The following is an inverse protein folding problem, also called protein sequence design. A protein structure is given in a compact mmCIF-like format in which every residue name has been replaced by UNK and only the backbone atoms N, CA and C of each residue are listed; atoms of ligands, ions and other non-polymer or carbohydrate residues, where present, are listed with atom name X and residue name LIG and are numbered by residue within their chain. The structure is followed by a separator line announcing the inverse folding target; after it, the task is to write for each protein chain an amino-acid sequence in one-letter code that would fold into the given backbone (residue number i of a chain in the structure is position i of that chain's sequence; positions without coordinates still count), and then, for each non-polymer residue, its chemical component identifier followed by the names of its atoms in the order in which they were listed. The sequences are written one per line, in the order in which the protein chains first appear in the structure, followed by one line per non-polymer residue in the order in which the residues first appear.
data_IF_837058207932
#
_entry.id   IF_837058207932
#
_cell.length_a   1.000
_cell.length_b   1.000
_cell.length_c   1.000
_cell.angle_alpha   90.00
_cell.angle_beta   90.00
_cell.angle_gamma   90.00
#
_symmetry.space_group_name_H-M   'P 1'
#
loop_
_entity.id
_entity.type
_entity.pdbx_description
1 polymer ?
#
# COMPACT_ATOMS: atom_id res chain seq x y z
N UNK A 1 -12.25 12.49 13.03
CA UNK A 1 -13.72 11.68 12.46
C UNK A 1 -13.51 10.00 12.69
N UNK A 2 -12.96 9.53 13.52
CA UNK A 2 -12.96 7.47 13.83
C UNK A 2 -13.35 8.05 14.80
N UNK A 3 -14.67 6.92 15.27
CA UNK A 3 -15.55 6.66 15.92
C UNK A 3 -14.96 5.10 16.51
N UNK A 4 -14.45 4.86 17.34
CA UNK A 4 -13.91 3.25 18.05
C UNK A 4 -14.42 2.46 18.64
N UNK A 5 -15.39 2.74 18.33
CA UNK A 5 -16.76 1.48 18.72
C UNK A 5 -17.76 1.57 17.45
N UNK A 6 -17.33 1.89 16.70
CA UNK A 6 -17.94 1.60 15.25
C UNK A 6 -18.13 0.24 14.50
N UNK A 7 -18.93 -0.72 14.62
CA UNK A 7 -18.68 -1.82 14.05
C UNK A 7 -18.96 -1.99 12.62
N UNK A 8 -18.68 -3.23 12.15
CA UNK A 8 -18.85 -3.61 10.63
C UNK A 8 -19.84 -4.99 10.84
N UNK A 9 -20.69 -4.74 9.76
CA UNK A 9 -21.58 -6.21 9.35
C UNK A 9 -21.42 -6.38 7.69
N UNK A 10 -21.31 -7.79 7.04
CA UNK A 10 -21.47 -7.58 5.74
C UNK A 10 -22.95 -8.34 5.73
N UNK A 11 -24.18 -8.30 5.35
CA UNK A 11 -25.19 -9.11 5.18
C UNK A 11 -25.57 -9.35 6.38
N UNK A 12 -25.98 -8.30 7.41
CA UNK A 12 -26.00 -8.98 8.78
C UNK A 12 -25.06 -9.67 9.54
N UNK A 13 -23.53 -10.39 9.27
CA UNK A 13 -23.20 -11.20 9.84
C UNK A 13 -21.67 -10.16 10.35
N UNK A 14 -21.90 -9.98 11.57
CA UNK A 14 -20.60 -9.17 12.36
C UNK A 14 -19.48 -9.60 11.57
N UNK A 15 -18.37 -8.53 11.32
CA UNK A 15 -17.21 -8.81 10.15
C UNK A 15 -15.76 -9.11 11.84
N UNK A 16 -16.65 -8.78 13.26
CA UNK A 16 -15.61 -8.56 14.01
C UNK A 16 -14.34 -7.10 14.52
N UNK A 17 -14.94 -6.33 13.38
CA UNK A 17 -14.03 -5.61 13.32
C UNK A 17 -14.43 -4.04 13.99
N UNK A 18 -14.12 -3.50 14.66
CA UNK A 18 -14.94 -2.18 15.10
C UNK A 18 -13.84 -0.66 15.03
N UNK A 19 -13.76 0.15 14.93
CA UNK A 19 -13.55 1.64 14.67
C UNK A 19 -13.40 1.75 13.20
N UNK A 20 -14.17 2.93 12.79
CA UNK A 20 -14.12 3.71 11.56
C UNK A 20 -14.47 4.12 11.41
N UNK A 21 -13.73 5.18 10.10
CA UNK A 21 -14.18 6.50 9.95
C UNK A 21 -15.73 6.90 9.68
N UNK A 22 -16.22 7.95 10.47
CA UNK A 22 -17.66 8.37 10.58
C UNK A 22 -17.75 9.82 10.55
N UNK A 23 -19.06 10.56 10.01
CA UNK A 23 -19.28 11.81 9.69
C UNK A 23 -19.39 12.26 11.11
N UNK A 24 -18.94 13.48 11.38
CA UNK A 24 -18.57 14.17 12.37
C UNK A 24 -19.42 15.24 12.20
N UNK A 25 -20.75 15.89 12.35
CA UNK A 25 -21.65 16.98 12.24
C UNK A 25 -20.83 18.41 13.26
N UNK A 26 -21.26 19.53 12.81
CA UNK A 26 -20.70 20.81 13.45
C UNK A 26 -20.91 20.77 15.09
N UNK A 27 -22.07 20.22 15.72
CA UNK A 27 -22.57 20.16 16.98
C UNK A 27 -21.48 19.05 17.73
N UNK A 28 -20.40 18.08 17.16
CA UNK A 28 -19.53 17.50 17.49
C UNK A 28 -20.06 16.11 17.74
N UNK A 29 -21.53 15.97 17.67
CA UNK A 29 -21.67 14.86 17.55
C UNK A 29 -21.63 13.42 16.02
N UNK A 30 -21.46 12.29 16.03
CA UNK A 30 -21.25 11.80 14.92
C UNK A 30 -23.00 11.29 14.28
N UNK A 31 -22.49 11.49 12.87
CA UNK A 31 -23.16 11.01 12.29
C UNK A 31 -23.09 9.25 12.07
N UNK A 32 -24.23 8.42 11.38
CA UNK A 32 -23.64 6.94 10.57
C UNK A 32 -23.45 7.09 9.14
N UNK A 33 -22.39 6.34 8.69
CA UNK A 33 -22.10 5.84 7.90
C UNK A 33 -21.65 4.14 7.56
N UNK A 34 -22.86 3.13 7.39
CA UNK A 34 -22.06 1.99 7.23
C UNK A 34 -20.72 1.57 6.80
N UNK A 35 -19.89 1.23 7.75
CA UNK A 35 -18.80 1.06 6.91
C UNK A 35 -18.27 0.48 5.47
N UNK A 36 -19.54 -0.40 5.38
CA UNK A 36 -19.27 -0.92 4.01
C UNK A 36 -19.73 -0.53 2.93
N UNK A 37 -20.82 0.71 3.12
CA UNK A 37 -21.30 1.35 1.97
C UNK A 37 -20.29 1.76 0.77
N UNK A 38 -21.28 1.94 0.01
CA UNK A 38 -19.86 2.01 -1.54
C UNK A 38 -19.09 1.19 -1.31
N UNK A 39 -19.11 0.21 -1.19
CA UNK A 39 -18.35 -1.17 -1.80
C UNK A 39 -19.15 -1.90 -2.97
N UNK A 40 -18.34 -2.80 -3.54
CA UNK A 40 -18.73 -4.11 -4.24
C UNK A 40 -19.93 -4.94 -3.93
N UNK A 41 -20.05 -4.85 -2.42
CA UNK A 41 -20.91 -5.85 -1.63
C UNK A 41 -22.37 -4.84 -0.95
N UNK A 42 -22.11 -3.26 -1.19
CA UNK A 42 -22.76 -2.36 -0.28
C UNK A 42 -23.43 -1.11 -1.49
N UNK A 43 -23.68 -0.94 -2.41
CA UNK A 43 -24.11 0.36 -3.46
C UNK A 43 -23.13 0.97 -3.36
N UNK A 44 -22.25 -0.15 -4.72
CA UNK A 44 -21.16 0.38 -4.91
C UNK A 44 -20.89 1.61 -5.36
N UNK A 45 -21.69 1.71 -6.35
CA UNK A 45 -21.27 3.15 -7.00
C UNK A 45 -22.16 4.96 -6.23
N UNK A 46 -22.47 4.08 -5.12
CA UNK A 46 -23.65 5.20 -5.07
C UNK A 46 -22.67 6.65 -4.21
N UNK A 47 -21.69 6.34 -4.20
CA UNK A 47 -20.81 7.62 -3.67
C UNK A 47 -20.03 8.21 -5.09
N UNK A 48 -20.85 8.11 -6.20
CA UNK A 48 -19.95 7.77 -7.60
C UNK A 48 -21.06 9.66 -7.87
N UNK A 49 -19.88 11.22 -7.71
CA UNK A 49 -20.92 11.60 -8.48
C UNK A 49 -22.22 12.02 -8.19
N UNK A 50 -22.97 11.78 -7.03
CA UNK A 50 -23.89 11.74 -6.32
C UNK A 50 -24.13 12.34 -5.00
N UNK A 51 -24.88 13.68 -5.10
CA UNK A 51 -25.66 14.15 -4.13
C UNK A 51 -25.99 13.45 -2.74
N UNK A 52 -26.55 12.52 -2.80
CA UNK A 52 -26.64 11.67 -1.85
C UNK A 52 -25.75 10.30 -1.32
N UNK A 53 -24.45 10.67 -1.62
CA UNK A 53 -23.36 9.78 -2.04
C UNK A 53 -22.75 9.91 -0.49
N UNK A 54 -22.95 10.31 0.38
CA UNK A 54 -22.79 10.15 2.16
C UNK A 54 -21.02 10.77 1.93
N UNK A 55 -20.29 10.14 3.01
CA UNK A 55 -19.61 11.53 2.96
C UNK A 55 -17.76 10.57 2.87
N UNK A 56 -17.78 9.65 1.62
CA UNK A 56 -16.99 8.90 1.04
C UNK A 56 -16.69 9.22 -0.08
N UNK A 57 -15.86 8.81 -1.18
CA UNK A 57 -16.07 9.14 -2.62
C UNK A 57 -15.16 8.17 -2.98
N UNK A 58 -16.25 6.93 -3.71
CA UNK A 58 -15.46 6.36 -4.74
C UNK A 58 -15.16 4.66 -3.82
N UNK A 59 -15.29 4.86 -2.67
CA UNK A 59 -14.92 4.17 -1.33
C UNK A 59 -15.94 4.17 -0.22
N UNK A 60 -15.96 2.89 0.23
CA UNK A 60 -16.09 2.38 1.56
C UNK A 60 -15.41 3.46 2.66
N UNK A 61 -15.85 3.81 3.78
CA UNK A 61 -14.90 3.30 5.06
C UNK A 61 -14.12 2.34 5.38
N UNK A 62 -14.27 1.51 5.07
CA UNK A 62 -13.56 0.31 4.94
C UNK A 62 -12.33 0.43 4.35
N UNK A 63 -12.58 1.05 3.15
CA UNK A 63 -11.25 1.28 2.38
C UNK A 63 -10.59 2.75 2.77
N UNK A 64 -11.35 3.99 3.34
CA UNK A 64 -10.80 5.03 3.38
C UNK A 64 -10.18 4.82 4.94
N UNK A 65 -10.71 4.46 5.64
CA UNK A 65 -9.68 3.69 7.01
C UNK A 65 -8.53 3.68 7.13
N UNK A 66 -7.66 3.11 5.80
CA UNK A 66 -6.26 3.24 5.20
C UNK A 66 -5.32 4.72 5.38
N UNK A 67 -6.10 5.36 5.04
CA UNK A 67 -5.56 6.42 4.23
C UNK A 67 -4.85 7.65 5.25
N UNK A 68 -3.68 7.08 5.81
CA UNK A 68 -2.77 8.03 6.54
C UNK A 68 -1.45 8.27 6.33
N UNK A 69 -1.11 8.34 5.11
CA UNK A 69 0.16 7.91 4.06
C UNK A 69 1.22 8.94 5.09
N UNK A 70 0.68 9.75 5.79
CA UNK A 70 1.96 10.62 6.56
C UNK A 70 2.38 10.05 7.66
N UNK A 71 1.21 8.99 8.63
CA UNK A 71 1.72 8.63 9.74
C UNK A 71 0.68 7.84 9.92
N UNK A 72 1.47 6.23 9.09
CA UNK A 72 0.63 4.88 9.38
C UNK A 72 1.42 4.67 10.80
N UNK A 73 2.28 4.76 11.30
CA UNK A 73 2.38 4.18 12.50
C UNK A 73 1.47 4.51 13.70
N UNK A 74 0.93 5.69 14.07
CA UNK A 74 -0.15 6.10 14.73
C UNK A 74 -1.50 6.12 14.24
N UNK A 75 -1.81 5.25 12.62
CA UNK A 75 -3.29 4.43 12.37
C UNK A 75 -3.29 3.00 12.99
N UNK A 76 -1.65 2.12 12.82
CA UNK A 76 -1.18 1.04 13.72
C UNK A 76 -1.71 0.97 14.96
N UNK A 77 -1.20 1.68 15.36
CA UNK A 77 -1.67 1.93 17.16
C UNK A 77 -2.78 2.27 17.19
N UNK A 78 -3.48 3.02 16.51
CA UNK A 78 -4.92 3.26 17.00
C UNK A 78 -5.95 2.02 16.47
N UNK A 79 -5.84 1.49 15.16
CA UNK A 79 -5.74 0.33 15.34
C UNK A 79 -6.01 -1.27 15.86
N UNK A 80 -5.43 -0.73 16.91
CA UNK A 80 -4.88 -2.07 17.94
C UNK A 80 -3.81 -2.75 17.44
N UNK A 81 -2.86 -2.20 17.07
CA UNK A 81 -1.17 -2.94 16.87
C UNK A 81 -0.88 -3.46 15.18
N UNK A 82 0.42 -4.26 14.85
CA UNK A 82 0.77 -4.60 14.05
C UNK A 82 -0.45 -5.89 13.60
N UNK A 83 -0.40 -6.33 14.20
CA UNK A 83 -1.56 -7.64 14.39
C UNK A 83 -2.73 -7.71 14.00
N UNK A 84 -3.52 -6.49 14.51
CA UNK A 84 -4.54 -6.26 14.72
C UNK A 84 -4.68 -5.76 12.66
N UNK A 85 -3.90 -4.85 12.38
CA UNK A 85 -3.57 -3.83 11.48
C UNK A 85 -3.43 -5.00 10.11
N UNK A 86 -2.63 -6.16 10.44
CA UNK A 86 -2.44 -7.35 9.11
C UNK A 86 -3.74 -7.88 9.11
N UNK A 87 -4.66 -8.21 10.12
CA UNK A 87 -5.63 -9.20 9.94
C UNK A 87 -6.90 -8.31 9.44
N UNK A 88 -6.85 -7.04 9.85
CA UNK A 88 -8.10 -6.00 9.14
C UNK A 88 -7.68 -5.78 6.92
N UNK A 89 -6.46 -5.69 7.25
CA UNK A 89 -6.08 -5.52 5.69
C UNK A 89 -6.30 -7.16 4.99
N UNK A 90 -6.05 -8.32 5.13
CA UNK A 90 -6.00 -9.28 4.88
C UNK A 90 -7.82 -9.08 4.75
N UNK A 91 -8.36 -9.12 5.53
CA UNK A 91 -9.36 -8.85 5.49
C UNK A 91 -10.60 -8.21 4.03
N UNK A 92 -9.92 -7.20 4.25
CA UNK A 92 -10.16 -6.01 3.01
C UNK A 92 -9.92 -6.49 1.72
N UNK A 93 -8.76 -7.05 1.61
CA UNK A 93 -8.62 -7.92 0.00
C UNK A 93 -9.49 -9.14 -0.03
N UNK A 94 -9.49 -10.02 1.23
CA UNK A 94 -10.43 -11.29 1.30
C UNK A 94 -12.04 -11.50 1.17
N UNK A 95 -12.41 -10.27 1.58
CA UNK A 95 -13.68 -10.29 1.65
C UNK A 95 -14.90 -9.85 0.58
N UNK A 96 -13.99 -9.06 -0.42
CA UNK A 96 -14.19 -8.75 -1.67
C UNK A 96 -15.06 -6.92 -1.54
N UNK A 97 -14.70 -6.39 -0.62
CA UNK A 97 -15.00 -5.13 0.17
C UNK A 97 -14.21 -3.99 -1.17
N UNK A 98 -12.42 -4.75 -1.19
CA UNK A 98 -11.75 -3.99 -2.38
C UNK A 98 -11.80 -3.87 -3.77
N UNK A 99 -12.60 -2.99 -4.25
CA UNK A 99 -12.34 -3.05 -5.86
C UNK A 99 -10.56 -2.33 -6.02
N UNK A 100 -9.63 -3.16 -6.70
CA UNK A 100 -8.75 -2.41 -7.06
C UNK A 100 -8.88 -1.71 -8.84
N UNK A 101 -9.93 -1.91 -8.90
CA UNK A 101 -9.77 -0.61 -10.50
C UNK A 101 -10.03 0.97 -9.81
N UNK A 102 -10.46 1.24 -8.40
CA UNK A 102 -10.11 2.33 -7.76
C UNK A 102 -8.94 2.63 -7.10
N UNK A 103 -8.65 4.12 -7.14
CA UNK A 103 -7.33 4.76 -6.65
C UNK A 103 -6.78 3.86 -5.54
N UNK A 104 -8.13 4.54 -4.41
CA UNK A 104 -7.99 4.36 -2.96
C UNK A 104 -7.39 2.91 -2.10
N UNK A 105 -7.57 1.97 -3.25
CA UNK A 105 -7.06 0.51 -3.23
C UNK A 105 -5.98 0.01 -3.54
N UNK A 106 -4.73 1.47 -4.28
CA UNK A 106 -3.68 0.65 -4.20
C UNK A 106 -2.48 0.91 -3.30
N UNK A 107 -2.84 1.70 -1.82
CA UNK A 107 -2.42 1.80 -1.03
C UNK A 107 -2.17 0.86 -0.11
N UNK A 108 -3.19 0.06 0.22
CA UNK A 108 -3.20 -1.27 0.86
C UNK A 108 -2.96 -2.37 0.51
N UNK A 109 -2.63 -2.54 -0.69
CA UNK A 109 -1.57 -4.03 -1.14
C UNK A 109 -0.27 -3.45 -0.59
N UNK A 110 0.07 -1.91 -0.28
CA UNK A 110 1.75 -2.40 0.06
C UNK A 110 1.97 -1.34 1.73
N UNK A 111 0.42 -1.64 2.46
CA UNK A 111 0.85 -0.96 3.93
C UNK A 111 1.08 -1.92 5.04
N UNK A 112 1.42 -3.27 4.58
CA UNK A 112 1.79 -3.97 5.47
C UNK A 112 3.13 -4.19 6.04
N UNK A 113 3.96 -3.18 5.00
CA UNK A 113 5.42 -2.77 5.32
C UNK A 113 5.40 -2.04 6.33
N UNK A 114 4.39 -1.45 6.91
CA UNK A 114 4.53 -0.37 8.39
C UNK A 114 4.26 -1.35 9.19
N UNK A 115 3.46 -2.33 9.09
CA UNK A 115 2.92 -3.20 10.11
C UNK A 115 4.52 -4.84 10.15
N UNK A 116 5.94 -4.50 9.33
CA UNK A 116 6.54 -5.78 9.30
C UNK A 116 6.66 -6.57 8.58
N UNK A 117 5.89 -6.33 7.79
CA UNK A 117 5.29 -7.93 7.00
C UNK A 117 5.13 -7.74 5.53
N UNK A 118 6.56 -7.04 4.91
CA UNK A 118 6.83 -6.91 3.51
C UNK A 118 6.81 -7.75 2.44
N UNK A 119 6.38 -9.39 3.15
CA UNK A 119 6.15 -10.12 2.39
C UNK A 119 4.83 -10.31 1.98
N UNK A 120 3.91 -9.90 2.63
CA UNK A 120 2.39 -10.08 2.23
C UNK A 120 2.14 -9.05 1.71
N UNK A 121 2.90 -7.93 1.62
CA UNK A 121 2.63 -7.19 -0.24
C UNK A 121 3.18 -7.56 -1.07
N UNK A 122 4.51 -8.03 -1.00
CA UNK A 122 4.60 -9.25 -2.38
C UNK A 122 3.68 -10.11 -2.61
N UNK A 123 2.89 -11.09 -1.74
CA UNK A 123 1.84 -11.77 -2.05
C UNK A 123 0.62 -11.16 -2.69
N UNK A 124 0.45 -9.97 -2.21
CA UNK A 124 -0.86 -9.25 -2.75
C UNK A 124 -0.72 -8.60 -4.09
N UNK A 125 0.67 -7.91 -4.57
CA UNK A 125 1.25 -7.27 -5.52
C UNK A 125 0.99 -8.53 -6.53
N UNK A 126 1.89 -9.79 -6.19
CA UNK A 126 1.95 -10.85 -7.68
C UNK A 126 0.70 -11.91 -7.79
N UNK A 127 -0.46 -11.50 -6.46
CA UNK A 127 -1.38 -11.75 -6.79
C UNK A 127 -2.25 -11.25 -7.85
N UNK A 128 -2.90 -9.69 -7.61
CA UNK A 128 -3.38 -8.63 -8.24
C UNK A 128 -3.08 -8.72 -9.73
N UNK A 129 -1.50 -8.44 -10.14
CA UNK A 129 -1.67 -7.77 -10.63
C UNK A 129 -1.62 -8.75 -12.29
N UNK A 130 -1.28 -9.97 -12.32
CA UNK A 130 -1.84 -11.20 -13.05
C UNK A 130 -2.94 -11.47 -13.43
N UNK A 131 -4.11 -11.05 -12.51
CA UNK A 131 -5.46 -11.85 -12.04
C UNK A 131 -6.10 -10.50 -12.56
N UNK A 132 -5.49 -9.06 -12.76
CA UNK A 132 -6.49 -8.10 -13.41
C UNK A 132 -5.98 -7.27 -14.27
N UNK A 133 -4.63 -7.38 -14.64
CA UNK A 133 -3.80 -6.44 -15.89
C UNK A 133 -3.87 -7.59 -16.68
N UNK A 134 -3.71 -6.83 -17.90
CA UNK A 134 -3.09 -8.07 -18.89
C UNK A 134 -3.22 -6.90 -20.40
N UNK A 135 -2.39 -7.11 -21.88
CA UNK A 135 -2.12 -6.11 -22.38
C UNK A 135 -3.35 -6.37 -23.62
N UNK A 136 -4.80 -7.00 -23.33
CA UNK A 136 -5.78 -6.69 -24.29
C UNK A 136 -6.46 -5.39 -23.88
N UNK A 137 -7.59 -4.94 -25.14
CA UNK A 137 -8.18 -4.35 -25.15
C UNK A 137 -9.11 -4.07 -24.00
N UNK A 138 -9.17 -5.06 -23.13
CA UNK A 138 -9.74 -5.05 -21.79
C UNK A 138 -9.00 -5.21 -20.33
N UNK A 139 -7.51 -4.83 -20.73
CA UNK A 139 -6.82 -5.44 -19.59
C UNK A 139 -6.43 -4.85 -18.74
N UNK A 140 -7.57 -3.67 -18.22
CA UNK A 140 -7.55 -2.81 -16.63
C UNK A 140 -8.74 -3.15 -16.09
N UNK A 141 -8.08 -3.57 -15.04
CA UNK A 141 -10.36 -3.61 -13.75
C UNK A 141 -10.90 -2.70 -13.67
N UNK A 142 -10.38 -1.38 -13.56
CA UNK A 142 -11.50 0.00 -13.95
C UNK A 142 -10.83 1.16 -15.31
N UNK A 143 -11.52 2.47 -14.50
CA UNK A 143 -10.68 3.69 -15.27
C UNK A 143 -9.24 3.60 -15.46
N UNK A 144 -8.31 4.14 -16.74
CA UNK A 144 -6.93 4.50 -16.50
C UNK A 144 -6.90 5.21 -15.57
N UNK A 145 -7.92 6.57 -15.65
CA UNK A 145 -7.74 7.77 -14.93
C UNK A 145 -6.56 8.53 -14.90
N UNK A 146 -6.77 8.81 -16.62
CA UNK A 146 -5.30 9.67 -16.81
C UNK A 146 -4.22 9.08 -16.70
N UNK A 147 -3.65 7.61 -16.44
CA UNK A 147 -2.57 6.64 -16.53
C UNK A 147 -2.54 6.47 -15.04
N UNK A 148 -3.23 6.57 -13.79
CA UNK A 148 -3.48 5.75 -12.44
C UNK A 148 -2.89 4.57 -12.85
N UNK A 149 -3.66 3.67 -13.08
CA UNK A 149 -3.69 2.39 -13.26
C UNK A 149 -2.49 2.05 -13.98
N UNK A 150 -2.46 2.70 -15.12
CA UNK A 150 -0.98 2.74 -15.82
C UNK A 150 0.31 2.51 -15.13
N UNK A 151 0.01 3.93 -13.65
CA UNK A 151 1.70 3.95 -13.10
C UNK A 151 1.58 3.28 -12.45
N UNK A 152 0.33 2.53 -11.58
CA UNK A 152 0.38 1.47 -10.40
C UNK A 152 0.96 0.47 -10.86
N UNK A 153 0.60 -0.11 -12.06
CA UNK A 153 1.07 -1.17 -12.70
C UNK A 153 2.22 -1.10 -12.71
N UNK A 154 3.12 -0.35 -13.60
CA UNK A 154 4.23 -0.26 -13.70
C UNK A 154 5.16 -0.19 -12.72
N UNK A 155 5.07 1.26 -11.25
CA UNK A 155 5.42 1.16 -9.97
C UNK A 155 5.40 -0.76 -9.44
N UNK A 156 4.14 -1.28 -9.24
CA UNK A 156 4.07 -2.40 -8.90
C UNK A 156 4.96 -3.80 -9.58
N UNK A 157 5.37 -3.66 -10.91
CA UNK A 157 5.90 -4.25 -11.35
C UNK A 157 7.43 -4.13 -11.35
N UNK A 158 7.72 -2.74 -11.11
CA UNK A 158 9.45 -2.69 -11.06
C UNK A 158 9.44 -3.00 -9.20
N UNK A 159 8.86 -3.66 -8.87
CA UNK A 159 8.80 -3.51 -7.33
C UNK A 159 9.11 -2.55 -5.98
N UNK A 160 8.34 -1.29 -6.83
CA UNK A 160 8.28 -0.15 -6.39
C UNK A 160 6.61 0.45 -5.67
N UNK A 161 6.68 0.93 -4.69
CA UNK A 161 5.09 1.86 -4.49
C UNK A 161 5.29 2.69 -3.53
N UNK A 162 5.27 4.17 -4.51
CA UNK A 162 5.41 5.61 -3.76
C UNK A 162 4.25 5.76 -2.74
N UNK A 163 4.89 6.35 -1.58
CA UNK A 163 4.10 6.40 -0.52
C UNK A 163 3.96 8.12 -0.55
N UNK A 164 2.79 8.64 -0.86
CA UNK A 164 2.35 10.51 -1.43
C UNK A 164 3.18 11.16 -0.72
N UNK A 165 3.72 11.91 -1.18
CA UNK A 165 4.53 13.36 -0.31
C UNK A 165 5.14 13.24 0.71
N UNK A 166 6.00 11.93 0.57
CA UNK A 166 7.35 11.83 1.03
C UNK A 166 8.05 11.41 -0.04
N UNK A 167 9.53 11.24 0.08
CA UNK A 167 10.51 10.74 -0.64
C UNK A 167 10.46 9.22 -0.45
N UNK A 168 9.56 8.53 -0.02
CA UNK A 168 9.62 6.78 0.36
C UNK A 168 8.74 6.16 -0.95
N UNK A 169 9.55 4.87 -1.23
CA UNK A 169 9.46 3.90 -2.34
C UNK A 169 9.14 2.85 -1.19
N UNK A 170 8.15 1.92 -1.42
CA UNK A 170 7.80 0.72 -0.56
C UNK A 170 8.69 -0.56 -1.50
N UNK A 171 9.65 -1.52 -1.28
CA UNK A 171 9.90 -2.30 -1.71
C UNK A 171 9.20 -4.04 -1.99
N UNK A 172 8.62 -4.41 -3.59
CA UNK A 172 8.44 -5.94 -2.96
C UNK A 172 9.54 -5.78 -4.59
N UNK A 173 9.53 -7.80 -4.48
CA UNK A 173 10.24 -8.10 -5.50
C UNK A 173 9.71 -7.57 -6.88
N UNK A 174 10.44 -7.22 -8.01
CA UNK A 174 10.05 -7.31 -9.66
C UNK A 174 9.50 -8.03 -10.05
N UNK A 175 8.62 -7.54 -11.15
CA UNK A 175 8.18 -8.28 -11.97
C UNK A 175 9.13 -8.72 -13.25
N UNK A 176 10.51 -8.45 -13.07
CA UNK A 176 11.63 -8.75 -13.56
C UNK A 176 12.60 -8.87 -13.08
N UNK A 177 13.82 -9.81 -13.97
CA UNK A 177 15.20 -10.42 -13.21
C UNK A 177 15.91 -8.99 -13.19
N UNK A 178 15.81 -7.66 -13.99
CA UNK A 178 16.46 -6.50 -13.67
C UNK A 178 15.89 -5.07 -14.63
N UNK A 179 16.06 -3.82 -13.74
CA UNK A 179 15.91 -3.00 -14.64
C UNK A 179 16.43 -1.76 -14.50
N UNK A 180 16.70 -0.47 -15.25
CA UNK A 180 17.59 0.47 -15.00
C UNK A 180 16.17 1.48 -15.27
N UNK A 181 17.02 2.70 -14.83
CA UNK A 181 16.36 3.82 -14.73
C UNK A 181 17.24 5.09 -15.06
N UNK A 182 17.53 5.91 -16.25
CA UNK A 182 18.96 6.77 -15.73
C UNK A 182 18.19 8.28 -15.91
N UNK A 183 18.53 8.79 -14.63
CA UNK A 183 18.16 10.25 -14.44
C UNK A 183 18.71 11.04 -15.25
N UNK A 184 18.03 11.84 -16.23
CA UNK A 184 18.60 12.66 -17.23
C UNK A 184 19.03 13.89 -16.73
N UNK A 185 18.93 14.34 -15.61
CA UNK A 185 19.79 15.46 -15.56
C UNK A 185 21.11 15.17 -14.63
N UNK A 186 20.91 13.90 -13.74
CA UNK A 186 22.39 13.85 -12.97
C UNK A 186 23.18 13.13 -13.95
N UNK A 187 22.94 12.36 -14.90
CA UNK A 187 23.44 11.28 -15.52
C UNK A 187 23.69 9.78 -15.22
N UNK A 188 22.75 10.22 -13.40
CA UNK A 188 23.28 9.09 -13.00
C UNK A 188 21.93 7.61 -13.08
N UNK A 189 22.70 6.36 -13.01
CA UNK A 189 21.80 4.66 -13.32
C UNK A 189 21.54 4.31 -11.94
N UNK A 190 20.08 4.04 -11.79
CA UNK A 190 19.62 3.17 -10.66
C UNK A 190 19.41 1.69 -11.36
N UNK A 191 19.37 1.15 -10.49
CA UNK A 191 19.70 -0.32 -11.08
C UNK A 191 18.57 -1.09 -9.95
N UNK A 192 17.47 -1.96 -10.49
CA UNK A 192 16.98 -3.02 -9.46
C UNK A 192 17.52 -4.13 -10.34
N UNK A 193 17.81 -5.16 -9.46
CA UNK A 193 17.88 -6.47 -9.88
C UNK A 193 17.85 -7.49 -8.85
N UNK A 194 17.59 -8.93 -9.31
CA UNK A 194 16.90 -10.05 -8.56
C UNK A 194 18.08 -11.35 -8.85
N UNK A 195 18.41 -11.69 -7.56
CA UNK A 195 18.99 -13.15 -7.40
C UNK A 195 17.90 -14.13 -7.13
N UNK A 196 17.52 -14.78 -8.05
CA UNK A 196 16.96 -16.49 -8.08
C UNK A 196 15.64 -15.74 -8.38
N UNK A 197 15.40 -14.98 -9.00
CA UNK A 197 14.61 -14.71 -10.21
C UNK A 197 13.76 -16.21 -11.28
N UNK A 198 12.64 -15.79 -11.09
CA UNK A 198 11.65 -17.09 -11.86
C UNK A 198 10.77 -16.63 -12.72
N UNK A 199 10.51 -16.90 -13.48
CA UNK A 199 9.39 -16.31 -14.65
C UNK A 199 8.26 -16.54 -13.78
N UNK A 200 8.32 -17.92 -13.88
CA UNK A 200 6.77 -18.73 -12.77
C UNK A 200 6.41 -17.70 -11.78
N UNK A 201 7.11 -17.22 -11.21
CA UNK A 201 6.91 -16.34 -9.84
C UNK A 201 6.49 -17.24 -8.50
N UNK A 202 7.14 -18.15 -8.38
CA UNK A 202 7.03 -19.03 -7.36
C UNK A 202 8.02 -18.13 -5.92
N UNK A 203 9.42 -18.08 -6.56
CA UNK A 203 10.17 -17.32 -5.32
C UNK A 203 9.69 -15.63 -5.57
N UNK A 204 8.80 -15.13 -5.04
CA UNK A 204 8.14 -14.14 -4.72
C UNK A 204 8.34 -13.32 -2.97
N UNK A 205 9.45 -13.87 -2.51
CA UNK A 205 9.46 -13.30 -1.22
C UNK A 205 10.99 -13.24 -1.48
N UNK A 206 11.36 -11.61 -0.44
CA UNK A 206 12.63 -11.43 -0.60
C UNK A 206 13.39 -11.42 0.85
N UNK A 207 14.38 -12.46 0.44
CA UNK A 207 15.26 -13.01 1.73
C UNK A 207 16.34 -12.06 2.26
N UNK A 208 16.86 -11.30 1.48
CA UNK A 208 17.52 -10.23 1.80
C UNK A 208 18.09 -9.43 0.67
N UNK A 209 18.63 -8.07 1.09
CA UNK A 209 18.73 -7.17 -0.25
C UNK A 209 20.09 -6.54 0.27
N UNK A 210 20.97 -6.13 -0.73
CA UNK A 210 22.06 -5.02 -0.82
C UNK A 210 22.01 -4.12 -1.72
N UNK A 211 21.99 -2.79 -0.83
CA UNK A 211 22.28 -1.36 -1.70
C UNK A 211 23.82 -1.39 -1.82
N UNK A 212 24.23 -0.99 -3.26
CA UNK A 212 25.61 -1.04 -3.51
C UNK A 212 26.39 -1.92 -3.08
N UNK A 213 26.22 -3.09 -2.76
CA UNK A 213 26.61 -4.22 -2.14
C UNK A 213 26.98 -4.33 -0.53
N UNK A 214 26.39 -3.22 -0.03
CA UNK A 214 26.18 -3.19 1.36
C UNK A 214 24.86 -3.62 1.75
N UNK A 215 24.92 -4.80 2.98
CA UNK A 215 23.96 -4.81 3.57
C UNK A 215 22.44 -4.20 3.40
N UNK A 216 21.43 -4.37 3.06
CA UNK A 216 19.95 -3.64 3.21
C UNK A 216 18.78 -4.34 3.77
N UNK A 217 18.75 -3.39 5.14
CA UNK A 217 17.48 -4.63 5.56
C UNK A 217 16.16 -3.79 5.41
N UNK A 218 16.08 -2.18 5.19
CA UNK A 218 14.81 -1.59 5.09
C UNK A 218 13.90 -2.24 4.26
N UNK A 219 12.29 -2.08 4.71
CA UNK A 219 11.60 -2.55 3.13
C UNK A 219 11.12 -0.98 2.52
N UNK A 220 11.92 -0.34 1.85
CA UNK A 220 11.45 1.12 1.61
C UNK A 220 12.92 1.51 1.15
N UNK A 221 12.88 2.33 0.50
CA UNK A 221 13.95 3.34 -0.49
C UNK A 221 13.76 4.60 -0.16
N UNK A 222 14.54 5.73 -0.52
CA UNK A 222 14.22 7.16 -0.58
C UNK A 222 14.71 7.90 -1.94
N UNK A 223 14.15 8.22 -2.37
CA UNK A 223 14.21 9.16 -3.76
C UNK A 223 15.76 9.08 -3.85
N UNK A 224 16.64 9.50 -3.18
CA UNK A 224 18.04 9.62 -3.39
C UNK A 224 18.37 8.40 -4.46
N UNK A 225 18.03 7.76 -4.22
CA UNK A 225 18.54 6.43 -4.68
C UNK A 225 18.45 6.64 -6.99
N UNK A 226 17.17 7.55 -6.76
CA UNK A 226 17.39 7.96 -8.38
C UNK A 226 17.79 9.27 -8.50
N UNK A 227 18.30 9.49 -7.72
CA UNK A 227 19.30 11.16 -7.98
C UNK A 227 20.86 10.54 -7.82
N UNK A 228 21.29 9.99 -7.34
CA UNK A 228 22.74 9.26 -7.52
C UNK A 228 23.01 8.08 -7.91
N UNK A 229 21.76 7.19 -7.83
CA UNK A 229 21.84 5.84 -8.96
C UNK A 229 22.44 4.64 -7.80
N UNK A 230 22.90 3.60 -8.31
CA UNK A 230 23.02 2.60 -7.34
C UNK A 230 22.64 1.36 -7.56
N UNK A 231 22.63 0.31 -6.62
CA UNK A 231 22.39 -0.92 -7.25
C UNK A 231 21.87 -1.39 -6.03
N UNK A 232 20.66 -1.77 -6.47
CA UNK A 232 19.68 -2.35 -5.32
C UNK A 232 19.62 -3.99 -5.72
N UNK A 233 20.12 -4.62 -5.72
CA UNK A 233 20.35 -6.38 -5.46
C UNK A 233 19.41 -6.82 -4.60
N UNK A 234 18.35 -7.79 -4.66
CA UNK A 234 17.46 -8.49 -4.28
C UNK A 234 17.50 -10.01 -3.93
N UNK A 235 17.76 -10.64 -2.99
CA UNK A 235 17.50 -12.18 -3.23
C UNK A 235 16.58 -12.47 -3.10
N UNK A 236 15.67 -13.49 -3.92
CA UNK A 236 14.37 -14.18 -4.30
C UNK A 236 14.08 -15.72 -3.36
N UNK A 237 13.19 -15.92 -2.66
CA UNK A 237 12.86 -17.12 -2.39
C UNK A 237 11.30 -17.88 -2.22
N UNK A 238 11.37 -19.16 -1.98
CA UNK A 238 10.13 -19.24 -2.26
C UNK A 238 9.09 -19.08 -0.39
N UNK A 239 9.71 -18.51 0.79
CA UNK A 239 8.95 -18.18 1.62
C UNK A 239 9.37 -17.02 2.02
N UNK A 240 8.16 -16.36 2.97
CA UNK A 240 8.91 -15.37 3.96
C UNK A 240 9.65 -15.81 5.06
N UNK A 241 10.73 -14.46 4.34
CA UNK A 241 11.80 -14.45 5.22
C UNK A 241 11.53 -13.25 6.52
N UNK A 242 12.64 -13.14 7.09
CA UNK A 242 12.72 -12.07 8.17
C UNK A 242 13.34 -10.81 7.75
N UNK A 243 13.32 -10.64 6.73
CA UNK A 243 13.98 -9.46 5.62
C UNK A 243 13.23 -8.10 5.70
N UNK A 244 13.27 -7.07 6.67
CA UNK A 244 12.63 -5.87 6.02
C UNK A 244 11.54 -6.33 7.46
N UNK A 245 11.81 -7.01 8.46
CA UNK A 245 10.23 -6.75 9.69
C UNK A 245 10.44 -6.44 11.02
N UNK A 246 11.56 -5.86 10.66
CA UNK A 246 12.24 -5.02 12.03
C UNK A 246 11.50 -3.80 12.70
N UNK A 247 11.60 -3.26 13.55
CA UNK A 247 11.00 -2.10 13.65
C UNK A 247 11.70 -1.19 13.40
N UNK A 248 12.81 -0.97 13.43
CA UNK A 248 13.88 -0.25 12.56
C UNK A 248 14.05 -0.33 11.06
N UNK A 249 13.22 -1.44 10.27
CA UNK A 249 13.70 -1.67 8.84
C UNK A 249 12.01 -1.14 8.51
N UNK A 250 11.28 -0.34 9.40
CA UNK A 250 10.05 0.13 9.03
C UNK A 250 9.99 1.37 7.89
N UNK A 251 9.06 1.99 7.34
CA UNK A 251 9.40 3.12 6.54
C UNK A 251 8.73 4.44 7.78
N UNK A 252 9.07 5.48 7.10
CA UNK A 252 8.92 6.53 8.15
C UNK A 252 7.49 6.69 8.73
N UNK A 253 7.11 7.16 9.94
CA UNK A 253 6.18 7.72 9.80
C UNK A 253 6.08 9.15 10.56
N UNK A 254 5.33 10.20 11.07
CA UNK A 254 5.40 11.59 11.38
C UNK A 254 5.06 11.28 13.09
N UNK A 255 4.98 9.97 13.36
CA UNK A 255 4.45 9.92 15.12
C UNK A 255 6.28 9.02 15.16
N UNK A 256 6.87 8.80 14.70
CA UNK A 256 7.87 7.77 15.25
C UNK A 256 9.28 8.62 14.42
N UNK A 257 9.28 9.57 13.86
CA UNK A 257 10.15 10.62 13.42
C UNK A 257 11.17 11.10 14.55
N UNK A 258 12.25 11.27 14.95
CA UNK A 258 12.96 11.89 16.12
C UNK A 258 12.13 13.50 15.55
N UNK A 259 11.76 13.78 16.64
CA UNK A 259 11.91 15.54 16.55
C UNK A 259 12.89 16.03 15.54
N UNK A 260 13.18 16.50 14.34
CA UNK A 260 13.95 17.33 14.03
C UNK A 260 14.29 18.42 14.59
N UNK A 261 15.27 18.83 15.36
CA UNK A 261 15.42 19.96 16.19
C UNK A 261 15.53 21.22 14.81
N UNK A 262 14.14 22.13 15.19
CA UNK A 262 13.39 22.64 13.60
C UNK A 262 14.54 23.21 12.79
N UNK A 263 14.04 22.64 11.56
CA UNK A 263 14.56 23.56 10.33
C UNK A 263 13.89 22.60 9.33
N UNK A 264 12.83 23.03 9.19
CA UNK A 264 12.32 22.80 7.72
C UNK A 264 12.49 23.87 6.90
N UNK A 265 14.22 23.58 6.15
CA UNK A 265 14.69 24.51 4.64
C UNK A 265 13.69 23.64 3.57
N UNK A 266 13.18 24.19 3.24
CA UNK A 266 11.83 24.71 1.53
C UNK A 266 13.48 25.10 0.82
#
# INVERSE_FOLDING_TARGET
MFLPTQPSSINGTDTTFTGFLQPRFLNGTFGLQDPIFCSPLLNFTSCYLNPDGHETYEGSAWLYTFFVPQDMAALIATLGGPAEFVRRLNFLHESGLLYIGDEQAFQPVFLYHYAGRPAKSAERVHAYIPSQFNDTTVGIPGNDDSGAMGSFVALAMMGLFPNPGQDVYLITPPFFEAWSVTNKITGQKATVRSVNFDASYESIYIQSATLNGEAYTRNWLTHSFFLDGGVLELTLGRNESAWGTRPEDLPPSLSTEPESDGVLEW
#
